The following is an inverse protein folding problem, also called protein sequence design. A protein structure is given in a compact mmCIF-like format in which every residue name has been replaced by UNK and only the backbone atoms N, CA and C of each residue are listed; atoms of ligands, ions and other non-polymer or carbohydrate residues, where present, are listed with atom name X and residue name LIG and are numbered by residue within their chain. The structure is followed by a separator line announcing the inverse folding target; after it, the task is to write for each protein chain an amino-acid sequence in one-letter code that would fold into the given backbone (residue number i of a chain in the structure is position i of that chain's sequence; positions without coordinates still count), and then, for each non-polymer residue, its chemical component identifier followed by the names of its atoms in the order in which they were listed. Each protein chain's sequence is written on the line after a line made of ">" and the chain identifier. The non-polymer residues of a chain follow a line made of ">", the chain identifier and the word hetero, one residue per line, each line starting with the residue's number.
data_IF_560193923494
#
_entry.id   IF_560193923494
#
_cell.length_a   1.000
_cell.length_b   1.000
_cell.length_c   1.000
_cell.angle_alpha   90.00
_cell.angle_beta   90.00
_cell.angle_gamma   90.00
#
_symmetry.space_group_name_H-M   'P 1'
#
loop_
_entity.id
_entity.type
_entity.pdbx_description
1 polymer ?
#
# COMPACT_ATOMS: atom_id res chain seq x y z
N UNK A 1 8.42 21.90 11.24
CA UNK A 1 9.63 21.03 12.07
C UNK A 1 10.30 21.19 10.54
N UNK A 2 11.78 21.91 11.25
CA UNK A 2 12.74 22.29 10.24
C UNK A 2 13.29 20.94 9.88
N UNK A 3 13.98 20.54 8.79
CA UNK A 3 14.94 19.66 8.57
C UNK A 3 16.01 18.90 9.14
N UNK A 4 16.27 20.17 9.96
CA UNK A 4 17.63 20.38 11.10
C UNK A 4 16.92 18.97 12.28
N UNK A 5 15.64 19.91 13.29
CA UNK A 5 15.09 18.64 13.89
C UNK A 5 14.90 17.38 13.78
N UNK A 6 14.43 16.99 12.33
CA UNK A 6 14.46 15.58 12.04
C UNK A 6 15.32 15.12 12.68
N UNK A 7 16.80 15.19 12.19
CA UNK A 7 18.35 14.59 12.34
C UNK A 7 18.76 14.74 13.73
N UNK A 8 18.29 15.76 14.69
CA UNK A 8 18.62 16.00 15.53
C UNK A 8 17.74 14.34 16.12
N UNK A 9 16.46 14.29 16.32
CA UNK A 9 15.58 13.05 16.86
C UNK A 9 16.35 11.72 16.37
N UNK A 10 16.59 11.60 14.74
CA UNK A 10 16.94 10.51 14.08
C UNK A 10 18.20 10.34 15.23
N UNK A 11 19.06 11.02 15.16
CA UNK A 11 20.12 10.81 15.64
C UNK A 11 20.39 10.52 17.60
N UNK A 12 19.46 10.98 17.85
CA UNK A 12 18.74 10.24 19.33
C UNK A 12 17.83 9.04 19.45
N UNK A 13 16.95 8.68 18.63
CA UNK A 13 16.70 7.27 18.53
C UNK A 13 17.10 6.56 17.56
N UNK A 14 18.22 6.97 16.80
CA UNK A 14 18.69 5.53 15.37
C UNK A 14 20.13 6.22 15.10
N UNK A 15 20.79 5.76 16.17
CA UNK A 15 22.25 6.17 16.15
C UNK A 15 22.81 5.24 14.12
N UNK A 16 22.60 4.50 14.65
CA UNK A 16 22.87 3.51 13.21
C UNK A 16 22.35 4.32 12.05
N UNK A 17 21.23 4.76 11.72
CA UNK A 17 20.24 5.00 10.83
C UNK A 17 20.97 6.40 10.82
N UNK A 18 21.39 7.80 11.73
CA UNK A 18 22.29 8.72 11.61
C UNK A 18 23.55 8.95 11.03
N UNK A 19 24.26 7.78 11.28
CA UNK A 19 25.51 7.25 10.39
C UNK A 19 25.23 7.09 9.25
N UNK A 20 24.92 6.85 8.49
CA UNK A 20 23.90 6.89 6.82
C UNK A 20 23.75 8.49 6.47
N UNK A 21 23.03 8.65 7.50
CA UNK A 21 22.32 10.08 7.07
C UNK A 21 23.53 11.30 6.18
N UNK A 22 24.77 11.10 7.36
CA UNK A 22 26.17 12.14 7.46
C UNK A 22 26.60 11.65 6.08
N UNK A 23 26.51 10.77 5.29
CA UNK A 23 27.52 10.32 4.32
C UNK A 23 27.13 11.35 2.82
N UNK A 24 27.40 11.27 2.10
CA UNK A 24 27.74 11.96 1.25
C UNK A 24 26.65 10.91 0.55
N UNK A 25 25.90 11.43 -0.29
CA UNK A 25 25.16 10.75 -1.41
C UNK A 25 25.41 9.68 -2.26
N UNK A 26 26.41 9.46 -2.92
CA UNK A 26 28.10 8.42 -3.40
C UNK A 26 28.15 7.43 -2.41
N UNK A 27 28.38 7.70 -1.52
CA UNK A 27 28.83 6.84 -0.07
C UNK A 27 27.60 6.28 0.61
N UNK A 28 26.37 7.16 0.51
CA UNK A 28 25.28 6.35 1.26
C UNK A 28 24.59 5.27 0.15
N UNK A 29 24.46 5.61 -1.26
CA UNK A 29 24.34 4.83 -2.21
C UNK A 29 25.38 3.36 -2.18
N UNK A 30 26.60 3.30 -1.82
CA UNK A 30 27.60 2.27 -2.15
C UNK A 30 27.18 1.71 -0.78
N UNK A 31 27.09 1.96 -0.14
CA UNK A 31 26.14 1.01 1.43
C UNK A 31 24.68 0.75 1.42
N UNK A 32 23.55 1.26 0.68
CA UNK A 32 22.59 1.05 0.91
C UNK A 32 21.77 -0.14 1.24
N UNK A 33 22.89 -1.39 1.15
CA UNK A 33 22.20 -2.17 1.22
C UNK A 33 22.93 -3.37 2.83
N UNK A 34 23.60 -1.81 3.38
CA UNK A 34 24.37 -2.49 4.48
C UNK A 34 23.06 -1.69 5.60
N UNK A 35 22.23 -0.80 4.99
CA UNK A 35 21.36 0.08 6.00
C UNK A 35 20.60 -0.81 6.99
N UNK A 36 20.08 -0.45 7.80
CA UNK A 36 19.18 -1.13 8.48
C UNK A 36 17.43 -0.91 7.73
N UNK A 37 16.94 -2.09 8.10
CA UNK A 37 15.85 -2.11 6.91
C UNK A 37 14.45 -2.18 8.16
N UNK A 38 14.38 -1.14 8.15
CA UNK A 38 13.12 -0.29 9.21
C UNK A 38 12.49 0.54 8.54
N UNK A 39 11.09 0.82 8.95
CA UNK A 39 10.39 1.86 8.73
C UNK A 39 11.03 3.45 9.34
N UNK A 40 10.63 4.38 8.68
CA UNK A 40 10.31 5.65 9.16
C UNK A 40 9.26 5.71 10.48
N UNK A 41 8.39 5.14 10.49
CA UNK A 41 7.31 5.08 11.60
C UNK A 41 8.17 4.75 13.02
N UNK A 42 8.62 3.47 12.61
CA UNK A 42 9.41 2.59 14.22
C UNK A 42 10.87 3.69 14.53
N UNK A 43 11.61 3.56 13.38
CA UNK A 43 12.57 4.12 13.72
C UNK A 43 12.51 5.64 14.02
N UNK A 44 11.34 6.51 13.88
CA UNK A 44 11.59 8.22 14.22
C UNK A 44 9.93 8.47 14.89
N UNK A 45 9.06 8.31 14.14
CA UNK A 45 7.67 8.89 14.60
C UNK A 45 7.30 8.18 15.86
N UNK A 46 7.19 6.59 15.57
CA UNK A 46 6.73 5.93 17.16
C UNK A 46 7.65 6.72 18.46
N UNK A 47 8.70 7.23 18.69
CA UNK A 47 9.77 7.09 19.18
C UNK A 47 9.62 9.03 19.72
N UNK A 48 9.50 9.69 19.00
CA UNK A 48 9.46 11.53 19.10
C UNK A 48 8.87 11.63 19.57
N UNK A 49 8.89 12.96 20.58
CA UNK A 49 7.27 13.51 21.04
C UNK A 49 7.35 15.24 20.98
N UNK A 50 8.33 15.30 19.41
CA UNK A 50 7.40 16.54 18.51
C UNK A 50 7.46 16.36 17.07
N UNK A 51 5.95 15.46 17.32
CA UNK A 51 4.93 15.56 16.02
C UNK A 51 3.56 16.82 16.57
N UNK A 52 3.81 16.86 15.24
CA UNK A 52 2.09 17.68 14.91
C UNK A 52 1.29 16.83 14.01
N UNK A 53 -0.05 16.40 14.15
CA UNK A 53 -0.84 15.86 13.42
C UNK A 53 -2.12 16.60 12.75
N UNK A 54 -2.52 16.89 11.94
CA UNK A 54 -3.56 17.29 11.09
C UNK A 54 -4.80 17.10 10.54
N UNK A 55 -5.67 16.78 11.42
CA UNK A 55 -6.63 16.22 10.89
C UNK A 55 -7.43 16.39 9.11
N UNK A 56 -7.51 15.55 8.16
CA UNK A 56 -7.73 15.62 7.06
C UNK A 56 -9.23 15.19 6.44
N UNK A 57 -10.17 15.95 6.35
CA UNK A 57 -11.71 15.21 6.18
C UNK A 57 -11.34 14.88 4.72
N UNK A 58 -11.10 13.61 3.98
CA UNK A 58 -11.12 13.16 2.51
C UNK A 58 -10.89 11.69 3.30
N UNK A 59 -11.54 10.86 1.83
CA UNK A 59 -11.37 9.59 1.69
C UNK A 59 -10.10 9.44 1.29
N UNK A 60 -9.55 8.33 1.80
CA UNK A 60 -8.12 8.28 1.64
C UNK A 60 -8.05 6.53 1.76
N UNK A 61 -7.35 5.68 0.38
CA UNK A 61 -7.01 4.27 0.53
C UNK A 61 -5.20 4.83 0.18
N UNK A 62 -4.55 3.44 0.63
CA UNK A 62 -3.42 3.93 0.42
C UNK A 62 -3.17 2.26 -0.94
N UNK A 63 -4.43 1.78 -0.98
CA UNK A 63 -4.54 0.36 -1.88
C UNK A 63 -3.42 -0.56 -1.82
N UNK A 64 -3.22 -1.01 -0.72
CA UNK A 64 -2.66 -2.13 -0.66
C UNK A 64 -2.87 -3.59 -0.64
N UNK A 65 -4.24 -3.56 -1.37
CA UNK A 65 -4.79 -4.97 -1.44
C UNK A 65 -6.09 -4.66 -2.04
N UNK A 66 -6.36 -5.85 -2.87
CA UNK A 66 -7.60 -6.05 -4.22
C UNK A 66 -9.08 -5.76 -3.03
N UNK A 67 -8.84 -5.98 -1.78
CA UNK A 67 -10.15 -5.69 -0.89
C UNK A 67 -10.10 -4.23 -1.15
N UNK A 68 -9.11 -3.54 -0.96
CA UNK A 68 -8.70 -1.80 -1.31
C UNK A 68 -9.50 -1.40 -2.64
N UNK A 69 -9.13 -2.56 -3.59
CA UNK A 69 -9.81 -1.91 -4.92
C UNK A 69 -11.63 -2.62 -4.58
N UNK A 70 -12.08 -3.39 -4.43
CA UNK A 70 -13.07 -3.53 -4.23
C UNK A 70 -13.88 -2.96 -3.34
N UNK A 71 -13.33 -2.08 -2.01
CA UNK A 71 -14.02 -1.16 -1.93
C UNK A 71 -14.56 0.02 -2.41
N UNK A 72 -13.53 0.51 -3.13
CA UNK A 72 -13.38 1.87 -3.61
C UNK A 72 -14.32 1.94 -5.22
N UNK A 73 -13.96 0.67 -5.71
CA UNK A 73 -14.86 0.39 -6.74
C UNK A 73 -16.60 0.61 -7.21
N UNK A 74 -17.13 0.71 -8.12
CA UNK A 74 -18.44 1.03 -7.82
C UNK A 74 -18.78 -1.01 -8.40
N UNK A 75 -19.91 -0.66 -7.33
CA UNK A 75 -20.78 -2.26 -6.94
C UNK A 75 -21.85 -2.40 -8.13
N UNK A 76 -22.60 -3.50 -8.31
CA UNK A 76 -23.87 -4.01 -8.99
C UNK A 76 -24.57 -3.77 -8.06
N UNK A 77 -25.41 -4.60 -8.02
CA UNK A 77 -26.64 -4.74 -7.10
C UNK A 77 -26.70 -5.85 -6.66
N UNK A 78 -25.47 -7.00 -6.86
CA UNK A 78 -25.30 -8.38 -6.07
C UNK A 78 -24.19 -8.05 -5.45
N UNK A 79 -23.44 -6.68 -5.31
CA UNK A 79 -22.41 -6.40 -4.18
C UNK A 79 -21.18 -6.45 -5.00
N UNK A 80 -20.71 -7.09 -6.33
CA UNK A 80 -20.00 -7.18 -7.10
C UNK A 80 -19.14 -5.93 -7.96
N UNK A 81 -17.81 -6.14 -7.87
CA UNK A 81 -17.24 -5.16 -8.81
C UNK A 81 -16.84 -5.99 -9.98
N UNK A 82 -17.24 -5.72 -11.18
CA UNK A 82 -16.92 -6.40 -12.01
C UNK A 82 -16.18 -4.86 -13.17
N UNK A 83 -15.01 -5.82 -13.60
CA UNK A 83 -13.95 -4.72 -14.90
C UNK A 83 -13.86 -5.76 -16.09
N UNK A 84 -14.07 -5.45 -16.82
CA UNK A 84 -13.85 -5.90 -18.07
C UNK A 84 -14.44 -7.13 -18.69
N UNK A 85 -14.43 -7.94 -19.61
CA UNK A 85 -15.42 -8.97 -20.46
C UNK A 85 -15.90 -9.92 -19.06
N UNK A 86 -16.89 -9.84 -19.19
CA UNK A 86 -17.04 -10.70 -17.57
C UNK A 86 -18.34 -11.11 -17.30
N UNK A 87 -18.97 -12.38 -17.28
CA UNK A 87 -20.32 -13.01 -16.94
C UNK A 87 -20.53 -13.35 -15.62
N UNK A 88 -21.50 -13.02 -14.93
CA UNK A 88 -21.90 -13.44 -13.78
C UNK A 88 -23.17 -14.05 -13.64
N UNK A 89 -23.27 -15.65 -13.42
CA UNK A 89 -24.21 -15.78 -12.71
C UNK A 89 -24.37 -16.00 -11.33
N UNK A 90 -25.59 -15.73 -10.53
CA UNK A 90 -25.48 -15.88 -8.93
C UNK A 90 -24.44 -15.77 -8.32
N UNK A 91 -23.48 -14.80 -8.46
CA UNK A 91 -22.26 -13.86 -7.90
C UNK A 91 -23.04 -12.87 -7.20
N UNK A 92 -22.16 -13.18 -6.27
CA UNK A 92 -22.28 -12.08 -4.75
C UNK A 92 -21.46 -11.51 -4.16
N UNK A 93 -21.00 -10.33 -3.71
CA UNK A 93 -19.53 -9.63 -2.80
C UNK A 93 -18.56 -9.74 -3.25
N UNK A 94 -18.20 -10.09 -4.88
CA UNK A 94 -16.95 -10.62 -5.58
C UNK A 94 -16.22 -9.84 -6.15
N UNK A 95 -14.67 -9.37 -6.21
CA UNK A 95 -14.35 -8.41 -7.49
C UNK A 95 -13.76 -9.40 -8.53
N UNK A 96 -14.68 -9.16 -9.46
CA UNK A 96 -14.05 -10.25 -11.11
C UNK A 96 -13.31 -8.95 -11.95
N UNK A 97 -12.13 -9.42 -12.13
CA UNK A 97 -11.63 -8.21 -12.72
C UNK A 97 -10.71 -9.24 -13.99
N UNK A 98 -11.24 -8.82 -15.00
CA UNK A 98 -10.83 -9.54 -16.63
C UNK A 98 -10.02 -8.64 -17.33
N UNK A 99 -8.71 -9.20 -17.74
CA UNK A 99 -8.16 -7.66 -18.65
C UNK A 99 -8.19 -8.73 -20.11
N UNK A 100 -7.94 -9.70 -20.14
CA UNK A 100 -7.93 -10.06 -21.76
C UNK A 100 -8.72 -11.24 -22.21
N UNK A 101 -8.84 -11.85 -21.26
CA UNK A 101 -10.04 -13.37 -21.90
C UNK A 101 -11.49 -12.80 -20.71
N UNK A 102 -12.53 -13.83 -21.77
CA UNK A 102 -13.48 -13.73 -20.64
C UNK A 102 -13.57 -14.44 -19.61
N UNK A 103 -13.84 -14.02 -18.57
CA UNK A 103 -14.27 -14.52 -17.28
C UNK A 103 -15.99 -14.76 -16.69
N UNK A 104 -16.36 -16.20 -16.63
CA UNK A 104 -17.77 -16.71 -16.55
C UNK A 104 -17.58 -16.83 -14.78
N UNK A 105 -18.10 -16.62 -14.07
CA UNK A 105 -18.49 -17.36 -13.03
C UNK A 105 -20.25 -17.61 -12.34
N UNK A 106 -20.45 -18.41 -12.07
CA UNK A 106 -21.30 -18.80 -11.63
C UNK A 106 -21.71 -19.48 -10.03
N UNK A 107 -22.72 -18.87 -9.05
CA UNK A 107 -23.10 -19.37 -7.81
C UNK A 107 -22.05 -18.88 -7.06
N UNK A 108 -20.77 -18.15 -7.17
CA UNK A 108 -19.66 -17.89 -6.45
C UNK A 108 -19.84 -16.12 -5.34
N UNK A 109 -19.68 -16.67 -4.42
CA UNK A 109 -20.07 -15.84 -2.95
C UNK A 109 -18.64 -15.38 -2.51
N UNK A 110 -17.94 -13.86 -2.43
CA UNK A 110 -16.56 -13.52 -1.43
C UNK A 110 -15.36 -13.88 -2.13
N UNK A 111 -14.98 -13.80 -3.07
CA UNK A 111 -13.89 -13.90 -3.53
C UNK A 111 -13.70 -12.85 -4.57
N UNK A 112 -12.40 -12.52 -4.54
CA UNK A 112 -11.57 -11.97 -5.53
C UNK A 112 -11.10 -12.90 -6.75
N UNK A 113 -11.29 -12.47 -8.32
CA UNK A 113 -10.82 -13.33 -8.84
C UNK A 113 -10.23 -12.10 -9.90
N UNK A 114 -8.99 -12.13 -10.22
CA UNK A 114 -7.93 -11.93 -11.10
C UNK A 114 -7.25 -12.06 -11.78
N UNK A 115 -7.78 -11.45 -13.33
CA UNK A 115 -6.79 -12.11 -14.55
C UNK A 115 -5.48 -11.19 -14.79
N UNK A 116 -4.35 -11.41 -14.91
CA UNK A 116 -3.14 -10.50 -15.49
C UNK A 116 -2.55 -11.58 -16.61
N UNK A 117 -1.64 -11.07 -17.36
CA UNK A 117 -1.09 -11.70 -18.79
C UNK A 117 -0.47 -13.00 -18.25
N UNK A 118 -0.49 -12.75 -16.70
CA UNK A 118 0.90 -14.10 -16.38
C UNK A 118 0.00 -14.83 -15.66
N UNK A 119 -0.70 -14.84 -15.27
CA UNK A 119 -1.59 -15.64 -14.19
C UNK A 119 -2.97 -15.22 -13.73
N UNK A 120 -4.14 -16.19 -13.38
CA UNK A 120 -4.98 -15.91 -12.65
C UNK A 120 -4.99 -16.41 -11.08
N UNK A 121 -5.39 -15.62 -10.38
CA UNK A 121 -5.76 -15.68 -8.62
C UNK A 121 -7.15 -15.37 -8.52
#
# INVERSE_FOLDING_TARGET
>A
MSHIDNLREIKKHNQDLYKFYQLPFEKLLKNFSTMPKISIDYALIEQTKNILVQPLDVSFSDVGSWDSIYDIMQKDENKNVLKGNVLTTDTKNSLIFAKKRLISTMGLENIILVETNDAIF
#
